data_IF_009324513500
#
_entry.id   IF_009324513500
#
_cell.length_a   1.000
_cell.length_b   1.000
_cell.length_c   1.000
_cell.angle_alpha   90.00
_cell.angle_beta   90.00
_cell.angle_gamma   90.00
#
_symmetry.space_group_name_H-M   'P 1'
#
loop_
_entity.id
_entity.type
_entity.pdbx_description
1 polymer ?
#
# COMPACT_ATOMS: atom_id res chain seq x y z
N UNK A 1 5.43 13.38 -16.10
CA UNK A 1 5.13 13.92 -14.74
C UNK A 1 4.77 12.55 -13.56
N UNK A 2 5.42 11.90 -13.73
CA UNK A 2 5.17 10.19 -12.93
C UNK A 2 5.67 9.94 -12.24
N UNK A 3 6.39 10.14 -11.29
CA UNK A 3 7.12 9.45 -10.33
C UNK A 3 6.44 8.71 -9.56
N UNK A 4 6.40 7.66 -9.18
CA UNK A 4 5.63 6.76 -8.27
C UNK A 4 5.56 7.10 -6.97
N UNK A 5 5.00 6.72 -6.13
CA UNK A 5 4.92 6.63 -4.76
C UNK A 5 6.37 5.80 -4.54
N UNK A 6 6.82 5.06 -4.83
CA UNK A 6 7.91 3.99 -4.83
C UNK A 6 9.14 4.86 -5.01
N UNK A 7 8.85 5.32 -6.68
CA UNK A 7 10.18 6.07 -7.18
C UNK A 7 10.46 7.48 -5.92
N UNK A 8 9.53 7.97 -5.35
CA UNK A 8 9.79 9.08 -4.41
C UNK A 8 10.11 8.38 -2.97
N UNK A 9 9.97 7.39 -2.68
CA UNK A 9 10.40 6.97 -1.35
C UNK A 9 11.99 6.36 -1.69
N UNK A 10 12.56 5.68 -2.60
CA UNK A 10 13.26 5.90 -3.11
C UNK A 10 14.54 6.83 -3.09
N UNK A 11 14.38 8.02 -3.64
CA UNK A 11 15.19 9.12 -3.96
C UNK A 11 15.17 10.27 -3.51
N UNK A 12 14.47 10.22 -1.83
CA UNK A 12 15.27 10.86 -0.94
C UNK A 12 16.43 10.77 -0.14
N UNK A 13 17.32 9.59 -0.07
CA UNK A 13 18.39 9.29 1.10
C UNK A 13 19.47 8.60 0.14
N UNK A 14 21.01 9.41 -0.32
CA UNK A 14 21.59 8.85 -0.07
C UNK A 14 22.40 7.70 0.83
N UNK A 15 21.53 7.29 2.31
CA UNK A 15 21.63 6.78 2.69
C UNK A 15 20.51 5.79 2.10
N UNK A 16 21.12 4.89 2.40
CA UNK A 16 19.92 3.73 2.27
C UNK A 16 19.56 2.88 3.46
N UNK A 17 18.43 3.60 4.08
CA UNK A 17 17.68 3.11 5.31
C UNK A 17 17.18 1.69 5.02
N UNK A 18 17.72 0.90 4.93
CA UNK A 18 17.13 -0.89 5.04
C UNK A 18 15.72 -0.23 5.59
N UNK A 19 14.19 -0.13 5.63
CA UNK A 19 13.39 0.29 5.28
C UNK A 19 12.45 -1.23 6.29
N UNK A 20 12.87 -1.11 7.55
CA UNK A 20 12.06 -2.40 8.08
C UNK A 20 10.55 -2.23 8.49
N UNK A 21 10.09 -3.08 7.24
CA UNK A 21 8.51 -2.83 7.60
C UNK A 21 8.28 -4.13 8.01
N UNK A 22 7.46 -3.68 9.17
CA UNK A 22 7.09 -4.60 10.38
C UNK A 22 5.66 -4.80 10.17
N UNK A 23 4.25 -3.93 9.29
CA UNK A 23 3.28 -4.11 9.00
C UNK A 23 3.03 -2.94 8.07
N UNK A 24 1.97 -3.47 6.72
CA UNK A 24 1.62 -2.99 5.85
C UNK A 24 0.13 -2.88 5.94
N UNK A 25 -0.95 -1.88 6.29
CA UNK A 25 -1.60 -1.90 6.85
C UNK A 25 -2.89 -1.64 5.43
N UNK A 26 -4.10 -2.59 4.94
CA UNK A 26 -5.07 -2.07 3.72
C UNK A 26 -6.29 -1.97 4.21
N UNK A 27 -6.67 -0.55 3.68
CA UNK A 27 -8.52 -0.36 4.04
C UNK A 27 -9.11 -0.30 2.91
N UNK A 28 -9.97 -1.33 2.57
CA UNK A 28 -10.38 -1.75 1.09
C UNK A 28 -11.66 -0.44 1.25
N UNK A 29 -12.36 -0.08 0.07
CA UNK A 29 -13.24 0.41 0.43
C UNK A 29 -13.35 2.09 -0.24
N UNK A 30 -14.36 2.86 0.03
CA UNK A 30 -14.51 3.79 -0.32
C UNK A 30 -13.93 4.50 0.83
N UNK A 31 -13.72 5.80 0.25
CA UNK A 31 -13.00 6.85 1.81
C UNK A 31 -14.27 7.89 2.41
N UNK A 32 -14.45 7.58 3.51
CA UNK A 32 -15.80 7.97 4.63
C UNK A 32 -15.84 9.88 3.83
N UNK A 33 -16.93 10.42 3.58
CA UNK A 33 -16.84 11.39 3.08
C UNK A 33 -15.85 11.95 1.87
N UNK A 34 -15.54 10.96 1.00
CA UNK A 34 -14.73 11.60 -0.33
C UNK A 34 -16.15 11.09 -1.28
N UNK A 35 -15.34 11.22 -2.39
CA UNK A 35 -15.88 10.80 -3.71
C UNK A 35 -16.46 9.69 -3.64
N UNK A 36 -16.95 9.32 -4.01
CA UNK A 36 -17.73 7.83 -4.34
C UNK A 36 -17.41 7.01 -5.54
N UNK A 37 -16.98 7.17 -6.60
CA UNK A 37 -16.34 7.11 -7.83
C UNK A 37 -14.91 6.05 -7.40
N UNK A 38 -14.11 6.62 -6.35
CA UNK A 38 -12.98 6.49 -5.91
C UNK A 38 -13.17 5.20 -4.89
N UNK A 39 -12.33 3.86 -5.57
CA UNK A 39 -13.00 3.12 -4.60
C UNK A 39 -11.42 2.44 -4.96
N UNK A 40 -11.10 1.34 -3.71
CA UNK A 40 -9.88 0.19 -4.02
C UNK A 40 -10.52 -0.42 -4.80
N UNK A 41 -9.92 -0.83 -5.78
CA UNK A 41 -10.21 -1.75 -6.65
C UNK A 41 -9.13 -3.52 -6.73
N UNK A 42 -10.23 -4.63 -6.94
CA UNK A 42 -9.43 -5.78 -6.96
C UNK A 42 -8.20 -5.80 -7.79
N UNK A 43 -7.91 -5.59 -8.58
CA UNK A 43 -6.65 -5.65 -9.72
C UNK A 43 -5.58 -4.71 -9.08
N UNK A 44 -5.97 -3.43 -8.62
CA UNK A 44 -4.69 -2.66 -8.44
C UNK A 44 -4.01 -3.29 -6.65
N UNK A 45 -5.63 -3.75 -6.06
CA UNK A 45 -5.20 -4.31 -4.29
C UNK A 45 -4.41 -5.38 -4.82
N UNK A 46 -4.60 -6.15 -5.56
CA UNK A 46 -3.30 -7.83 -5.68
C UNK A 46 -2.19 -6.90 -6.04
N UNK A 47 -1.96 -6.15 -6.85
CA UNK A 47 -0.34 -5.59 -7.30
C UNK A 47 0.02 -5.34 -6.38
N UNK A 48 -0.47 -4.34 -5.43
CA UNK A 48 -0.11 -3.70 -4.32
C UNK A 48 -0.10 -4.86 -2.79
N UNK A 49 -0.78 -5.84 -2.73
CA UNK A 49 -0.50 -7.01 -1.52
C UNK A 49 1.23 -7.51 -2.39
N UNK A 50 1.32 -8.07 -3.48
CA UNK A 50 2.29 -8.24 -4.25
C UNK A 50 3.50 -7.69 -3.81
N UNK A 51 3.34 -6.19 -4.19
CA UNK A 51 4.48 -5.09 -3.48
C UNK A 51 4.92 -5.44 -2.09
N UNK A 52 3.60 -5.07 -1.13
CA UNK A 52 3.67 -5.39 0.44
C UNK A 52 3.96 -6.60 0.38
N UNK A 53 4.36 -7.51 0.33
CA UNK A 53 4.71 -9.24 0.54
C UNK A 53 6.50 -9.23 0.29
N UNK A 54 6.90 -8.52 -1.06
CA UNK A 54 7.85 -8.16 -1.57
C UNK A 54 9.16 -7.63 -0.14
N UNK A 55 8.33 -6.33 0.44
CA UNK A 55 9.07 -5.41 1.48
C UNK A 55 9.03 -5.41 2.56
N UNK A 56 7.77 -6.66 2.99
CA UNK A 56 7.72 -6.54 4.60
C UNK A 56 8.72 -7.61 5.23
N UNK A 57 9.52 -7.48 6.00
CA UNK A 57 10.24 -8.52 6.69
C UNK A 57 9.94 -10.01 7.06
N UNK A 58 10.69 -10.65 7.35
CA UNK A 58 9.97 -12.22 7.73
C UNK A 58 9.79 -11.57 9.13
N UNK A 59 8.58 -12.44 9.42
CA UNK A 59 7.31 -12.29 10.42
C UNK A 59 6.50 -11.15 10.70
N UNK A 60 6.83 -9.93 9.65
CA UNK A 60 6.13 -9.10 9.76
C UNK A 60 4.58 -9.42 9.35
N UNK A 61 3.92 -8.37 9.34
CA UNK A 61 2.18 -8.55 9.09
C UNK A 61 2.23 -7.88 8.40
N UNK A 62 0.51 -8.15 7.19
CA UNK A 62 -0.04 -7.80 6.26
C UNK A 62 -1.47 -8.07 6.71
N UNK A 63 -1.92 -6.31 7.06
CA UNK A 63 -3.62 -6.46 7.49
C UNK A 63 -4.55 -5.96 6.27
N UNK A 64 -5.60 -6.40 6.36
CA UNK A 64 -6.74 -6.33 4.92
C UNK A 64 -7.71 -6.02 5.95
N UNK A 65 -8.26 -4.77 5.68
CA UNK A 65 -10.12 -4.19 6.51
C UNK A 65 -10.85 -4.19 4.79
N UNK A 66 -11.60 -4.96 5.04
CA UNK A 66 -12.89 -4.93 3.62
C UNK A 66 -13.69 -4.43 4.45
N UNK A 67 -14.57 -3.30 3.55
CA UNK A 67 -16.13 -2.94 3.62
C UNK A 67 -16.86 -3.39 2.90
N UNK A 68 -18.24 -4.07 3.63
CA UNK A 68 -18.71 -5.32 3.02
C UNK A 68 -19.89 -4.14 1.64
N UNK A 69 -20.33 -3.06 2.04
CA UNK A 69 -21.13 -2.46 1.87
C UNK A 69 -20.44 -1.84 0.24
N UNK A 70 -20.48 -2.64 -0.79
CA UNK A 70 -19.78 -2.39 -2.18
C UNK A 70 -21.23 -2.24 -3.01
#
# INVERSE_FOLDING_TARGET
>A
MGKTLVDRMRMKSKHFIALHLRLVAFNLGYLPGGDKPIITESETTLKALEVAKSIVVPGGLISLVVEQNL
#
